data_IF_109526353896
#
_entry.id   IF_109526353896
#
_cell.length_a   1.000
_cell.length_b   1.000
_cell.length_c   1.000
_cell.angle_alpha   90.00
_cell.angle_beta   90.00
_cell.angle_gamma   90.00
#
_symmetry.space_group_name_H-M   'P 1'
#
loop_
_entity.id
_entity.type
_entity.pdbx_description
1 polymer ?
#
# COMPACT_ATOMS: atom_id res chain seq x y z
N UNK A 1 -18.29 -6.81 15.67
CA UNK A 1 -17.97 -6.79 14.02
C UNK A 1 -16.87 -6.28 14.18
N UNK A 2 -16.22 -7.18 13.02
CA UNK A 2 -14.99 -7.29 12.58
C UNK A 2 -14.91 -5.78 11.27
N UNK A 3 -14.03 -4.78 11.80
CA UNK A 3 -13.94 -3.54 11.22
C UNK A 3 -13.21 -4.08 9.56
N UNK A 4 -13.68 -4.58 8.27
CA UNK A 4 -12.69 -4.39 7.21
C UNK A 4 -12.38 -2.78 7.24
N UNK A 5 -10.88 -3.11 6.83
CA UNK A 5 -10.73 -1.30 6.41
C UNK A 5 -10.82 -1.70 4.50
N UNK A 6 -11.28 -0.97 3.95
CA UNK A 6 -11.77 -0.96 2.45
C UNK A 6 -10.11 -1.30 1.98
N UNK A 7 -10.07 -1.35 0.54
CA UNK A 7 -8.56 -1.04 0.22
C UNK A 7 -7.76 -1.95 0.46
N UNK A 8 -7.84 -3.31 0.87
CA UNK A 8 -6.93 -4.37 0.97
C UNK A 8 -6.50 -4.78 2.55
N UNK A 9 -6.47 -3.69 3.83
CA UNK A 9 -6.36 -3.77 4.78
C UNK A 9 -6.80 -5.01 5.70
N UNK A 10 -5.71 -6.04 6.54
CA UNK A 10 -5.68 -7.16 7.19
C UNK A 10 -6.82 -7.51 8.21
N UNK A 11 -7.57 -7.80 8.14
CA UNK A 11 -8.72 -8.62 9.57
C UNK A 11 -7.81 -8.96 10.27
N UNK A 12 -8.42 -8.46 11.76
CA UNK A 12 -8.31 -8.87 13.11
C UNK A 12 -9.20 -8.20 14.19
N UNK A 13 -8.69 -8.73 15.28
CA UNK A 13 -9.45 -7.74 16.03
C UNK A 13 -9.47 -5.72 16.29
N UNK A 14 -8.34 -5.45 16.10
CA UNK A 14 -7.77 -4.20 15.59
C UNK A 14 -7.36 -4.36 14.01
N UNK A 15 -7.99 -3.98 13.13
CA UNK A 15 -8.14 -4.23 11.95
C UNK A 15 -6.53 -4.00 11.42
N UNK A 16 -6.01 -3.48 10.03
CA UNK A 16 -5.14 -3.09 9.43
C UNK A 16 -5.47 -2.00 8.62
N UNK A 17 -4.76 -0.65 8.04
CA UNK A 17 -4.83 -0.03 8.03
C UNK A 17 -4.85 -0.52 5.72
N UNK A 18 -6.39 0.22 5.04
CA UNK A 18 -6.72 -0.03 3.73
C UNK A 18 -5.72 0.84 2.94
N UNK A 19 -5.31 0.50 1.74
CA UNK A 19 -4.62 1.20 0.85
C UNK A 19 -5.35 2.16 -0.35
N UNK A 20 -4.91 3.65 -0.80
CA UNK A 20 -5.76 4.37 -2.13
C UNK A 20 -4.76 4.19 -2.91
N UNK A 21 -5.00 3.51 -3.93
CA UNK A 21 -3.87 3.54 -5.19
C UNK A 21 -5.20 3.54 -6.50
N UNK A 22 -4.36 3.72 -7.67
CA UNK A 22 -4.46 4.52 -8.93
C UNK A 22 -3.94 3.42 -9.99
N UNK A 23 -5.36 2.64 -10.62
CA UNK A 23 -5.58 1.39 -11.37
C UNK A 23 -5.70 1.73 -12.76
N UNK A 24 -4.99 1.13 -13.95
CA UNK A 24 -5.57 1.28 -15.02
C UNK A 24 -6.53 0.19 -15.70
N UNK A 25 -6.60 -1.04 -14.79
CA UNK A 25 -7.90 -1.29 -15.10
C UNK A 25 -8.72 -1.74 -13.83
N UNK A 26 -9.95 -1.33 -13.79
CA UNK A 26 -11.07 -1.59 -12.45
C UNK A 26 -11.41 -2.61 -12.32
N UNK A 27 -11.54 -2.80 -11.03
CA UNK A 27 -11.53 -4.23 -10.34
C UNK A 27 -12.06 -4.25 -9.35
N UNK A 28 -12.17 -5.19 -8.19
CA UNK A 28 -12.76 -5.12 -6.88
C UNK A 28 -11.52 -5.16 -5.91
N UNK A 29 -11.66 -4.54 -4.57
CA UNK A 29 -10.30 -4.38 -4.15
C UNK A 29 -9.31 -4.90 -3.80
N UNK A 30 -9.47 -6.84 -4.02
CA UNK A 30 -8.75 -7.74 -4.61
C UNK A 30 -8.60 -8.65 -5.62
N UNK A 31 -9.09 -8.18 -6.84
CA UNK A 31 -9.29 -8.40 -8.09
C UNK A 31 -7.48 -7.98 -8.52
N UNK A 32 -7.12 -9.46 -8.99
CA UNK A 32 -5.37 -9.88 -9.38
C UNK A 32 -5.11 -8.80 -10.38
N UNK A 33 -5.61 -8.94 -11.37
CA UNK A 33 -5.38 -7.90 -12.26
C UNK A 33 -5.69 -6.35 -12.48
N UNK A 34 -6.79 -6.08 -11.60
CA UNK A 34 -6.62 -4.65 -10.90
C UNK A 34 -5.48 -4.15 -10.37
N UNK A 35 -5.01 -5.67 -9.24
CA UNK A 35 -4.34 -4.90 -8.24
C UNK A 35 -2.58 -4.58 -9.21
N UNK A 36 -2.59 -5.45 -10.19
CA UNK A 36 -1.03 -5.52 -10.54
C UNK A 36 -1.90 -4.56 -11.49
N UNK A 37 -2.26 -3.65 -12.42
CA UNK A 37 -2.36 -2.68 -13.18
C UNK A 37 -2.04 -1.04 -12.44
N UNK A 38 -1.86 -1.31 -10.78
CA UNK A 38 -1.52 0.27 -10.00
C UNK A 38 -0.43 0.80 -10.45
N UNK A 39 -0.58 1.65 -10.47
CA UNK A 39 0.35 2.78 -11.22
C UNK A 39 0.99 3.99 -10.14
N UNK A 40 -0.03 4.27 -9.20
CA UNK A 40 0.40 4.86 -7.42
C UNK A 40 -0.56 3.69 -6.18
N UNK A 41 0.45 4.06 -5.47
CA UNK A 41 -0.23 2.87 -3.90
C UNK A 41 0.22 3.83 -2.69
N UNK A 42 -0.91 4.07 -2.41
CA UNK A 42 -0.64 4.86 -0.82
C UNK A 42 -0.58 3.79 0.30
N UNK A 43 -0.24 3.42 1.25
CA UNK A 43 -0.30 1.80 1.90
C UNK A 43 -0.88 2.39 3.17
N UNK A 44 -1.58 1.61 3.81
CA UNK A 44 -1.91 1.72 4.93
C UNK A 44 -0.96 1.40 6.31
N UNK A 45 -1.46 1.53 7.42
CA UNK A 45 -0.62 0.97 8.72
C UNK A 45 -1.09 0.01 8.84
N UNK A 46 0.10 -0.82 9.64
CA UNK A 46 -0.41 -2.08 10.82
C UNK A 46 -1.94 -1.74 11.76
N UNK A 47 -2.38 -2.30 11.91
CA UNK A 47 -2.99 -1.97 13.36
C UNK A 47 -2.57 -2.52 14.81
N UNK A 48 -3.09 -1.54 15.77
CA UNK A 48 -2.25 -1.76 16.94
C UNK A 48 -3.19 -2.95 17.56
N UNK A 49 -2.55 -3.51 18.68
CA UNK A 49 -3.10 -4.20 19.54
C UNK A 49 -2.72 -3.80 20.97
N UNK A 50 -3.79 -3.84 21.98
CA UNK A 50 -3.21 -3.87 23.51
C UNK A 50 -1.58 -3.76 23.77
N UNK A 51 -0.83 -4.40 23.59
CA UNK A 51 0.65 -4.34 23.90
C UNK A 51 1.65 -3.48 22.97
N UNK A 52 0.95 -2.88 21.94
CA UNK A 52 1.86 -2.56 20.63
C UNK A 52 1.16 -1.64 19.30
N UNK A 53 2.00 -0.79 19.20
CA UNK A 53 1.22 0.47 17.84
C UNK A 53 1.93 -0.55 16.75
N UNK A 54 0.46 -0.45 15.74
CA UNK A 54 1.06 -1.34 14.30
C UNK A 54 2.04 0.21 13.96
N UNK A 55 2.69 -0.61 12.74
CA UNK A 55 3.72 0.12 11.93
C UNK A 55 3.60 0.77 11.00
N UNK A 56 3.18 2.51 10.57
CA UNK A 56 3.09 3.02 9.61
C UNK A 56 3.40 2.50 8.13
N UNK A 57 2.63 3.11 7.57
CA UNK A 57 2.63 2.49 6.28
C UNK A 57 3.49 3.95 5.75
N UNK A 58 3.23 3.90 3.90
CA UNK A 58 3.39 4.75 3.26
C UNK A 58 4.92 4.98 2.99
N UNK A 59 5.75 4.19 3.25
CA UNK A 59 7.39 4.30 2.73
C UNK A 59 7.70 2.87 1.50
N UNK A 60 8.60 3.22 0.84
CA UNK A 60 9.20 1.80 -0.08
C UNK A 60 9.26 0.59 0.84
N UNK A 61 9.55 0.18 2.04
CA UNK A 61 9.11 -0.73 3.23
C UNK A 61 8.83 -0.43 4.63
N UNK A 62 7.39 -0.72 4.16
CA UNK A 62 6.50 -0.29 5.30
C UNK A 62 6.96 -0.08 7.10
N UNK A 63 6.95 0.47 8.11
CA UNK A 63 7.44 -0.17 9.21
C UNK A 63 6.86 -1.30 10.17
N UNK A 64 7.69 -1.90 10.88
CA UNK A 64 7.73 -2.85 11.61
C UNK A 64 6.34 -1.66 12.63
N UNK A 65 5.88 -2.55 13.33
CA UNK A 65 5.29 -2.03 15.03
C UNK A 65 6.25 -1.35 15.93
N UNK A 66 6.10 -1.10 16.99
CA UNK A 66 6.77 -0.50 17.91
C UNK A 66 7.58 -1.00 18.77
N UNK A 67 7.10 -1.90 18.93
CA UNK A 67 8.12 -2.91 19.49
C UNK A 67 8.73 -4.33 18.50
N UNK A 68 8.18 -3.65 17.46
CA UNK A 68 9.27 -4.66 16.00
C UNK A 68 8.70 -6.16 16.03
N UNK A 69 7.50 -6.37 16.71
CA UNK A 69 6.98 -7.92 16.21
C UNK A 69 6.12 -8.08 14.94
N UNK A 70 5.13 -6.99 14.81
CA UNK A 70 4.50 -7.19 13.57
C UNK A 70 5.57 -6.29 12.04
N UNK A 71 5.90 -7.16 10.90
CA UNK A 71 6.87 -6.67 9.82
C UNK A 71 5.91 -5.91 8.80
N UNK A 72 6.69 -5.09 8.78
CA UNK A 72 6.05 -3.76 7.57
C UNK A 72 6.58 -4.71 5.99
N UNK A 73 5.76 -4.71 4.68
CA UNK A 73 6.17 -4.47 3.73
C UNK A 73 6.90 -4.47 2.77
N UNK A 74 7.39 -4.74 1.34
CA UNK A 74 9.06 -4.22 0.99
C UNK A 74 8.20 -3.98 -0.04
N UNK A 75 9.28 -3.21 -1.35
CA UNK A 75 9.03 -3.45 -2.87
C UNK A 75 8.44 -4.43 -3.54
N UNK A 76 9.19 -5.92 -2.69
CA UNK A 76 8.84 -7.43 -3.98
C UNK A 76 8.69 -8.14 -2.77
N UNK A 77 7.96 -8.00 -1.38
CA UNK A 77 7.77 -9.25 -0.50
C UNK A 77 6.67 -8.23 0.17
N UNK A 78 5.44 -9.33 0.54
CA UNK A 78 4.77 -8.96 1.58
C UNK A 78 5.48 -9.53 3.16
N UNK A 79 4.99 -9.02 4.42
CA UNK A 79 6.20 -9.49 4.97
C UNK A 79 5.80 -10.39 5.35
N UNK A 80 6.42 -11.21 6.98
CA UNK A 80 5.76 -12.65 7.14
C UNK A 80 5.72 -12.04 8.40
N UNK A 81 4.29 -12.92 9.26
CA UNK A 81 3.44 -13.09 10.26
C UNK A 81 2.92 -14.13 10.74
N UNK A 82 1.71 -13.95 11.41
CA UNK A 82 1.10 -15.38 11.96
C UNK A 82 0.44 -15.45 10.40
N UNK A 83 -0.41 -14.26 9.80
CA UNK A 83 -0.77 -14.37 8.79
C UNK A 83 0.41 -13.21 7.93
N UNK A 84 0.43 -14.08 6.55
CA UNK A 84 1.42 -12.73 5.92
C UNK A 84 0.82 -11.79 4.93
N UNK A 85 1.67 -11.35 5.15
CA UNK A 85 1.10 -9.56 4.11
C UNK A 85 1.40 -10.06 2.70
N UNK A 86 0.57 -9.85 1.98
CA UNK A 86 0.69 -10.09 0.01
C UNK A 86 0.71 -9.42 -0.72
N UNK A 87 0.78 -9.38 -1.89
CA UNK A 87 1.08 -8.05 -3.06
C UNK A 87 -0.56 -7.63 -2.90
N UNK A 88 -0.57 -6.34 -2.77
CA UNK A 88 -2.40 -5.79 -2.47
C UNK A 88 -2.33 -5.54 -0.72
N UNK A 89 -2.26 -6.60 0.02
CA UNK A 89 -3.05 -7.02 1.17
C UNK A 89 -2.78 -7.51 1.95
N UNK A 90 -3.13 -6.53 3.27
CA UNK A 90 -2.16 -7.07 4.65
C UNK A 90 -2.63 -8.25 5.34
N UNK A 91 -1.49 -8.83 5.65
CA UNK A 91 -2.13 -9.96 6.30
C UNK A 91 -3.08 -10.02 7.24
N UNK A 92 -3.80 -10.74 7.61
CA UNK A 92 -4.97 -11.22 8.75
C UNK A 92 -5.87 -12.43 8.35
N UNK A 93 -6.59 -12.30 9.27
CA UNK A 93 -7.37 -13.21 9.52
C UNK A 93 -8.58 -12.96 10.38
N UNK A 94 -9.91 -14.03 10.41
CA UNK A 94 -10.77 -13.74 11.12
C UNK A 94 -11.08 -14.82 12.27
N UNK A 95 -9.92 -14.76 12.89
CA UNK A 95 -10.04 -15.07 14.59
C UNK A 95 -11.25 -14.61 15.47
N UNK A 96 -11.80 -15.49 15.89
CA UNK A 96 -12.82 -15.02 16.82
C UNK A 96 -12.10 -14.83 18.24
N UNK A 97 -12.39 -13.69 18.79
CA UNK A 97 -12.59 -13.86 20.64
C UNK A 97 -13.26 -14.30 21.26
N UNK A 98 -12.95 -15.71 22.04
CA UNK A 98 -14.11 -16.61 22.52
C UNK A 98 -13.65 -17.84 22.95
N UNK A 99 -12.96 -18.22 21.81
CA UNK A 99 -12.39 -19.38 21.84
C UNK A 99 -11.20 -19.73 22.97
N UNK A 100 -11.13 -20.16 24.26
CA UNK A 100 -10.67 -19.93 25.16
C UNK A 100 -9.32 -20.92 25.78
N UNK A 101 -9.16 -21.26 24.26
CA UNK A 101 -8.14 -22.90 24.75
C UNK A 101 -6.54 -22.35 23.97
N UNK A 102 -6.71 -21.54 23.21
CA UNK A 102 -5.37 -20.84 22.12
C UNK A 102 -4.98 -19.68 21.78
N UNK A 103 -5.87 -18.63 21.39
CA UNK A 103 -5.53 -17.55 20.42
C UNK A 103 -5.40 -16.26 21.56
N UNK A 104 -4.13 -15.76 21.56
CA UNK A 104 -3.58 -14.04 21.60
C UNK A 104 -4.19 -13.58 20.56
N UNK A 105 -4.73 -12.38 20.91
CA UNK A 105 -5.27 -11.17 19.90
C UNK A 105 -4.43 -11.09 18.38
N UNK A 106 -5.24 -11.15 17.48
CA UNK A 106 -4.45 -10.42 16.15
C UNK A 106 -4.59 -9.29 15.97
N UNK A 107 -3.75 -8.74 15.59
CA UNK A 107 -3.97 -7.00 14.57
C UNK A 107 -3.73 -7.66 13.45
N UNK A 108 -4.92 -6.81 12.49
CA UNK A 108 -4.14 -6.53 10.91
C UNK A 108 -2.99 -6.07 10.47
N UNK A 109 -2.68 -6.76 9.54
CA UNK A 109 -1.38 -5.60 9.07
C UNK A 109 -2.15 -4.83 7.84
N UNK A 110 -1.26 -3.77 7.81
CA UNK A 110 -1.11 -2.45 6.50
C UNK A 110 -1.49 -3.23 5.13
N UNK A 111 -2.37 -2.81 4.00
CA UNK A 111 -2.50 -3.21 2.83
C UNK A 111 -1.22 -2.20 2.48
N UNK A 112 -0.78 -2.47 1.11
CA UNK A 112 0.31 -1.62 -0.21
C UNK A 112 0.20 -2.06 -1.32
N UNK A 113 0.95 -1.75 -2.11
CA UNK A 113 2.00 -2.54 -2.65
C UNK A 113 1.88 -3.83 -2.36
N UNK A 114 2.83 -4.29 -1.53
CA UNK A 114 3.22 -5.31 -0.69
C UNK A 114 2.20 -4.58 1.07
N UNK A 115 1.35 -5.65 1.47
CA UNK A 115 1.51 -5.47 2.76
C UNK A 115 1.83 -5.98 4.09
N UNK A 116 1.84 -5.38 5.29
CA UNK A 116 2.41 -5.91 6.70
C UNK A 116 2.11 -7.44 7.12
N UNK A 117 2.77 -8.39 7.70
CA UNK A 117 2.28 -9.13 8.18
C UNK A 117 1.77 -9.10 9.38
N UNK A 118 1.00 -10.47 10.39
CA UNK A 118 0.40 -10.19 11.57
C UNK A 118 1.39 -10.30 12.43
N UNK A 119 1.11 -9.91 14.06
CA UNK A 119 1.52 -10.28 14.90
C UNK A 119 1.02 -11.11 16.06
N UNK A 120 1.24 -11.77 17.27
CA UNK A 120 0.16 -12.13 18.46
C UNK A 120 0.18 -11.42 19.35
N UNK A 121 -1.10 -10.61 19.92
CA UNK A 121 -1.20 -9.53 20.92
C UNK A 121 0.05 -8.35 20.87
N UNK A 122 0.57 -8.14 19.69
CA UNK A 122 1.29 -7.06 19.43
C UNK A 122 0.70 -6.54 18.15
N UNK A 123 0.93 -5.32 18.00
CA UNK A 123 1.01 -4.61 16.53
C UNK A 123 1.45 -4.71 15.53
N UNK A 124 0.57 -4.55 14.52
CA UNK A 124 1.19 -5.45 12.82
C UNK A 124 2.08 -4.47 11.86
N UNK A 125 2.32 -5.01 11.03
CA UNK A 125 3.62 -3.85 9.87
C UNK A 125 2.29 -3.30 9.15
N UNK A 126 2.99 -2.30 8.48
CA UNK A 126 2.57 -1.64 7.65
C UNK A 126 2.81 -2.13 6.45
N UNK A 127 2.04 -1.62 5.14
CA UNK A 127 2.01 -1.95 4.10
C UNK A 127 3.35 -0.92 3.10
N UNK A 128 3.69 -1.49 2.19
CA UNK A 128 4.79 -0.76 1.41
C UNK A 128 4.00 0.00 0.44
N UNK A 129 4.40 1.59 -0.17
CA UNK A 129 3.79 2.23 -1.36
C UNK A 129 4.56 1.57 -2.89
N UNK A 130 3.86 2.79 -3.56
CA UNK A 130 4.68 1.96 -5.13
C UNK A 130 4.21 3.59 -5.76
N UNK A 131 5.25 4.29 -6.36
CA UNK A 131 4.71 5.29 -7.82
C UNK A 131 5.67 4.81 -9.11
N UNK A 132 4.70 4.71 -9.98
CA UNK A 132 5.99 3.92 -10.82
C UNK A 132 6.93 5.42 -11.58
N UNK A 133 8.34 4.80 -11.44
CA UNK A 133 9.02 5.87 -12.22
C UNK A 133 9.84 6.74 -10.60
N UNK A 134 8.85 5.96 -9.62
CA UNK A 134 9.82 6.65 -8.68
C UNK A 134 11.11 6.07 -8.14
N UNK A 135 12.26 6.42 -7.37
CA UNK A 135 13.31 6.07 -7.54
C UNK A 135 13.17 4.66 -6.17
N UNK A 136 14.02 3.80 -6.28
CA UNK A 136 13.82 2.47 -5.20
C UNK A 136 12.44 1.56 -5.13
N UNK A 137 11.22 2.35 -6.26
CA UNK A 137 10.20 1.19 -6.37
C UNK A 137 10.71 0.15 -7.26
N UNK A 138 10.00 -0.98 -7.39
CA UNK A 138 10.14 -2.34 -8.09
C UNK A 138 9.18 -2.54 -8.81
N UNK A 139 8.96 -2.38 -9.84
CA UNK A 139 7.66 -3.03 -10.74
C UNK A 139 7.28 -4.53 -10.68
N UNK A 140 6.33 -4.77 -10.82
CA UNK A 140 5.62 -6.45 -11.55
C UNK A 140 6.08 -6.39 -12.54
N UNK A 141 6.60 -7.20 -13.75
CA UNK A 141 5.99 -7.30 -14.86
C UNK A 141 4.65 -8.39 -15.19
N UNK A 142 3.79 -7.87 -16.45
CA UNK A 142 2.83 -7.96 -17.12
C UNK A 142 2.07 -9.63 -16.84
N UNK A 143 3.84 -9.88 -17.13
CA UNK A 143 3.46 -11.73 -16.78
C UNK A 143 2.99 -12.22 -15.43
N UNK A 144 3.19 -11.69 -14.31
CA UNK A 144 2.96 -11.85 -12.95
C UNK A 144 1.83 -12.80 -12.97
N UNK A 145 1.70 -13.29 -11.61
CA UNK A 145 0.39 -14.28 -11.18
C UNK A 145 0.11 -13.69 -10.23
N UNK A 146 -1.05 -14.45 -9.29
CA UNK A 146 -1.55 -14.18 -8.10
C UNK A 146 -0.62 -15.07 -7.04
N UNK A 147 -0.25 -16.50 -7.40
CA UNK A 147 0.78 -17.42 -7.08
C UNK A 147 2.09 -16.84 -7.17
N UNK A 148 2.79 -16.22 -7.81
CA UNK A 148 3.89 -16.19 -8.43
C UNK A 148 4.15 -14.88 -9.15
N UNK A 149 4.24 -13.86 -8.35
CA UNK A 149 4.81 -12.30 -8.85
C UNK A 149 6.11 -12.30 -9.13
N UNK A 150 6.51 -12.05 -10.15
CA UNK A 150 7.78 -11.50 -10.97
C UNK A 150 7.89 -10.12 -11.06
N UNK A 151 9.05 -9.73 -11.01
CA UNK A 151 9.45 -8.17 -11.11
C UNK A 151 10.35 -8.32 -12.17
N UNK A 152 10.53 -6.80 -12.79
CA UNK A 152 11.15 -6.07 -13.64
C UNK A 152 12.88 -6.57 -12.84
N UNK A 153 13.90 -6.69 -13.98
CA UNK A 153 14.82 -6.77 -13.05
C UNK A 153 16.23 -6.20 -14.28
N UNK A 154 15.53 -5.66 -15.42
CA UNK A 154 16.61 -4.81 -16.17
C UNK A 154 15.60 -3.62 -16.31
N UNK A 155 16.69 -2.68 -17.36
CA UNK A 155 16.27 -1.12 -17.43
C UNK A 155 15.91 -0.38 -16.16
N UNK A 156 14.64 0.48 -16.19
CA UNK A 156 14.32 0.91 -15.12
C UNK A 156 13.14 0.78 -14.38
N UNK A 157 13.66 -0.38 -13.19
CA UNK A 157 13.07 -1.00 -12.71
C UNK A 157 11.70 -0.96 -12.03
N UNK A 158 11.43 0.49 -11.95
CA UNK A 158 10.45 1.17 -11.27
C UNK A 158 9.25 1.55 -11.93
N UNK A 159 9.41 1.75 -13.39
CA UNK A 159 8.75 1.89 -14.44
C UNK A 159 7.37 0.96 -14.36
N UNK A 160 6.11 1.27 -14.63
CA UNK A 160 5.07 0.43 -14.52
C UNK A 160 5.35 -0.51 -15.91
N UNK A 161 4.38 -2.04 -15.63
CA UNK A 161 4.97 -2.69 -17.25
C UNK A 161 3.95 -1.85 -18.44
N UNK A 162 3.03 -0.73 -18.04
CA UNK A 162 2.48 -0.41 -18.96
C UNK A 162 3.71 0.88 -19.92
N UNK A 163 4.32 1.21 -19.20
CA UNK A 163 5.26 2.08 -19.93
C UNK A 163 4.86 3.61 -19.27
N UNK A 164 3.94 3.80 -18.15
CA UNK A 164 3.46 4.89 -17.92
C UNK A 164 4.20 5.39 -16.49
N UNK A 165 4.88 6.29 -16.17
CA UNK A 165 5.82 6.96 -15.13
C UNK A 165 4.96 8.11 -14.40
N UNK A 166 5.84 8.40 -13.57
CA UNK A 166 5.44 9.88 -12.61
C UNK A 166 6.93 10.64 -12.72
N UNK A 167 7.04 11.69 -13.14
CA UNK A 167 8.12 12.56 -12.75
C UNK A 167 8.01 13.29 -11.87
N UNK A 168 9.37 13.75 -10.64
CA UNK A 168 9.66 14.20 -9.82
C UNK A 168 8.74 13.80 -8.57
N UNK A 169 8.43 12.80 -8.22
CA UNK A 169 7.96 11.57 -7.67
C UNK A 169 8.10 12.22 -5.76
N UNK A 170 7.45 12.45 -4.94
CA UNK A 170 7.83 12.46 -3.68
C UNK A 170 6.93 11.19 -2.62
N UNK A 171 7.74 10.61 -1.93
CA UNK A 171 6.62 9.73 -1.04
C UNK A 171 7.47 9.96 0.32
N UNK A 172 6.05 10.52 0.45
CA UNK A 172 5.99 10.88 2.54
C UNK A 172 5.06 9.87 2.87
N UNK A 173 5.63 8.95 4.01
CA UNK A 173 5.35 8.19 4.96
C UNK A 173 4.57 8.51 6.03
N UNK A 174 3.99 7.92 6.93
CA UNK A 174 3.24 7.70 8.49
C UNK A 174 3.92 8.44 9.73
N UNK A 175 5.10 8.40 9.54
CA UNK A 175 6.01 8.85 10.21
C UNK A 175 6.66 10.41 10.15
N UNK A 176 6.41 11.25 8.92
CA UNK A 176 6.47 12.35 8.50
C UNK A 176 5.08 13.37 8.49
N UNK A 177 5.69 14.56 8.13
CA UNK A 177 4.47 15.70 8.03
C UNK A 177 3.94 15.30 6.59
N UNK A 178 2.66 14.95 6.35
CA UNK A 178 1.72 15.04 5.08
C UNK A 178 0.67 16.14 5.29
N UNK A 179 0.35 16.29 4.05
CA UNK A 179 -0.94 17.05 3.60
C UNK A 179 -1.99 15.96 3.56
N UNK A 180 -3.16 16.60 5.02
CA UNK A 180 -4.53 15.79 5.00
C UNK A 180 -5.43 16.56 4.00
N UNK A 181 -6.48 15.55 3.80
CA UNK A 181 -7.39 16.09 2.66
C UNK A 181 -7.76 17.37 2.65
N UNK A 182 -7.80 17.86 3.94
CA UNK A 182 -8.27 19.70 3.87
C UNK A 182 -7.39 20.30 3.96
N UNK A 183 -5.85 20.28 3.54
CA UNK A 183 -4.81 20.51 3.13
C UNK A 183 -4.01 21.12 4.54
N UNK A 184 -4.07 20.70 5.48
CA UNK A 184 -3.81 20.87 7.14
C UNK A 184 -2.28 20.36 7.19
N UNK A 185 -1.30 20.03 7.76
CA UNK A 185 -0.32 19.43 7.95
C UNK A 185 -0.90 17.99 9.10
N UNK A 186 -0.61 16.57 9.37
CA UNK A 186 -0.56 15.93 9.87
C UNK A 186 0.40 14.81 9.76
N UNK A 187 0.58 13.98 10.68
CA UNK A 187 2.05 13.16 11.09
C UNK A 187 0.80 11.32 10.94
N UNK A 188 1.20 11.10 10.05
CA UNK A 188 0.27 9.70 9.85
C UNK A 188 -1.39 10.57 9.53
N UNK A 189 -2.21 9.66 8.83
CA UNK A 189 -3.82 9.66 8.74
C UNK A 189 -4.67 8.84 9.35
N UNK A 190 -5.75 9.20 9.94
CA UNK A 190 -6.78 9.35 10.85
C UNK A 190 -7.78 9.37 9.49
N UNK A 191 -8.66 8.38 9.29
CA UNK A 191 -10.10 8.17 8.70
C UNK A 191 -9.65 7.44 7.14
N UNK A 192 -10.33 7.65 6.34
CA UNK A 192 -10.41 6.91 4.61
C UNK A 192 -9.34 7.88 3.59
N UNK A 193 -8.89 6.68 3.44
CA UNK A 193 -7.34 7.03 2.17
C UNK A 193 -7.85 8.04 1.47
N UNK A 194 -7.12 8.53 0.25
CA UNK A 194 -7.69 9.82 -0.55
C UNK A 194 -6.78 10.13 -1.32
N UNK A 195 -7.11 10.32 -2.79
CA UNK A 195 -6.49 10.38 -3.56
C UNK A 195 -6.94 11.86 -4.43
N UNK A 196 -6.10 12.47 -4.36
CA UNK A 196 -5.76 14.02 -5.14
C UNK A 196 -5.35 14.24 -6.15
N UNK A 197 -6.06 14.07 -7.59
CA UNK A 197 -5.48 14.69 -8.49
C UNK A 197 -5.59 15.98 -9.07
N UNK A 198 -4.43 16.58 -8.83
CA UNK A 198 -5.23 18.51 -9.89
C UNK A 198 -3.94 18.84 -11.24
N UNK A 199 -4.83 18.77 -11.81
CA UNK A 199 -4.74 19.45 -13.48
C UNK A 199 -4.05 20.39 -13.53
N UNK A 200 -2.93 20.45 -13.81
CA UNK A 200 -2.01 21.46 -14.04
C UNK A 200 -2.56 22.25 -15.50
N UNK A 201 -3.37 23.38 -15.64
CA UNK A 201 -3.11 23.89 -17.21
C UNK A 201 -2.15 24.16 -17.67
N UNK A 202 -1.70 23.22 -19.09
CA UNK A 202 -0.70 23.95 -19.84
C UNK A 202 1.01 24.05 -19.74
N UNK A 203 1.14 23.13 -20.61
CA UNK A 203 2.95 23.34 -20.94
C UNK A 203 2.49 23.29 -22.59
N UNK A 204 2.32 24.32 -23.67
CA UNK A 204 2.57 23.42 -25.11
C UNK A 204 4.01 23.52 -25.25
N UNK A 205 4.22 22.25 -24.98
CA UNK A 205 5.33 21.86 -24.97
C UNK A 205 6.03 21.77 -26.81
N UNK A 206 6.14 23.00 -27.49
CA UNK A 206 7.00 23.22 -29.09
C UNK A 206 8.24 22.24 -28.60
N UNK A 207 8.13 20.83 -28.89
CA UNK A 207 9.42 20.30 -29.27
C UNK A 207 9.20 19.56 -30.45
N UNK A 208 10.12 19.23 -31.28
CA UNK A 208 10.21 18.66 -32.52
C UNK A 208 9.67 17.49 -32.68
N UNK A 209 9.43 16.70 -31.29
CA UNK A 209 9.91 15.61 -30.84
C UNK A 209 8.42 14.99 -30.47
N UNK A 210 7.37 14.55 -31.11
CA UNK A 210 6.25 14.55 -30.15
C UNK A 210 6.00 13.03 -29.41
N UNK A 211 6.44 13.74 -27.61
CA UNK A 211 6.16 12.80 -26.66
C UNK A 211 4.97 13.30 -26.35
N UNK A 212 4.23 11.38 -26.50
CA UNK A 212 2.68 12.15 -26.00
C UNK A 212 2.64 12.18 -24.55
N UNK A 213 2.55 13.29 -23.78
CA UNK A 213 2.00 13.22 -22.58
C UNK A 213 0.63 12.94 -22.55
N UNK A 214 0.27 11.75 -21.65
CA UNK A 214 -1.14 11.60 -21.38
C UNK A 214 -1.44 12.17 -20.47
N UNK A 215 -1.82 13.62 -20.41
CA UNK A 215 -3.00 13.71 -19.01
C UNK A 215 -4.11 12.43 -18.98
N UNK A 216 -4.40 12.20 -17.59
CA UNK A 216 -5.41 10.75 -17.39
C UNK A 216 -5.99 11.88 -16.66
N UNK A 217 -7.39 12.50 -17.17
CA UNK A 217 -8.21 12.90 -16.65
C UNK A 217 -9.09 11.44 -16.10
N UNK A 218 -9.05 11.73 -15.41
CA UNK A 218 -10.33 10.97 -14.29
C UNK A 218 -10.72 11.85 -12.96
N UNK A 219 -11.65 12.28 -13.09
CA UNK A 219 -12.76 12.48 -11.70
C UNK A 219 -13.26 11.51 -11.02
N UNK A 220 -12.77 11.45 -9.72
CA UNK A 220 -14.19 10.69 -8.92
C UNK A 220 -15.41 11.52 -8.22
#
# INVERSE_FOLDING_TARGET
>A
MYKNSYGGGGQGQFGGGGSSDIRLLSGEYDDFESLKSRIIVASGAGGSDSKDQGGPGGSLKGYNSTQNKGKGGTQTFGSIGIENGKFGKGGGENRTIGLEQYHLGTSGGGSGYFGGGTSDDYGSGGGSCYISGHEGCVSVIKESKMDNISFKTQGDISIHYSGFKFERTVIDDGKHEMKSPNGTFEIGHLGNGFVRITTIFDISEISCNFIPYYSIMHSF
#
